data_IF_936513431530
#
_entry.id   IF_936513431530
#
_cell.length_a   1.000
_cell.length_b   1.000
_cell.length_c   1.000
_cell.angle_alpha   90.00
_cell.angle_beta   90.00
_cell.angle_gamma   90.00
#
_symmetry.space_group_name_H-M   'P 1'
#
loop_
_entity.id
_entity.type
_entity.pdbx_description
1 polymer ?
#
# COMPACT_ATOMS: atom_id res chain seq x y z
N UNK A 1 -16.76 6.71 16.56
CA UNK A 1 -16.84 6.21 15.38
C UNK A 1 -15.81 5.01 15.08
N UNK A 2 -16.06 4.14 14.70
CA UNK A 2 -15.09 2.78 14.56
C UNK A 2 -14.17 3.63 12.87
N UNK A 3 -13.24 3.64 13.44
CA UNK A 3 -12.10 4.63 12.06
C UNK A 3 -12.05 2.98 11.35
N UNK A 4 -11.84 3.02 10.19
CA UNK A 4 -11.43 1.56 9.33
C UNK A 4 -10.33 2.04 8.42
N UNK A 5 -9.60 1.23 8.83
CA UNK A 5 -8.37 1.34 8.07
C UNK A 5 -7.91 0.14 7.10
N UNK A 6 -7.70 1.03 5.59
CA UNK A 6 -8.19 0.51 4.12
C UNK A 6 -6.77 0.06 3.44
N UNK A 7 -5.72 -0.74 3.41
CA UNK A 7 -4.75 -0.94 2.54
C UNK A 7 -5.11 -0.76 0.86
N UNK A 8 -4.77 -0.08 0.68
CA UNK A 8 -4.89 -0.35 -1.40
C UNK A 8 -3.68 -0.28 -1.59
N UNK A 9 -3.57 -1.62 -2.38
CA UNK A 9 -2.68 -2.57 -3.61
C UNK A 9 -2.80 -1.99 -4.71
N UNK A 10 -2.19 -1.16 -5.81
CA UNK A 10 -2.05 -1.08 -6.57
C UNK A 10 -1.27 -1.18 -7.49
N UNK A 11 -1.33 -2.27 -8.65
CA UNK A 11 -0.75 -3.15 -9.59
C UNK A 11 -0.98 -2.41 -10.53
N UNK A 12 -0.07 -1.09 -11.15
CA UNK A 12 -0.35 -0.75 -12.49
C UNK A 12 0.14 -1.44 -13.63
N UNK A 13 0.91 -2.32 -13.24
CA UNK A 13 1.09 -3.39 -14.42
C UNK A 13 0.27 -4.55 -14.59
N UNK A 14 -0.25 -5.34 -14.07
CA UNK A 14 -0.69 -5.77 -13.71
C UNK A 14 -2.48 -5.29 -14.08
N UNK A 15 -2.72 -3.92 -14.14
CA UNK A 15 -3.55 -3.38 -13.86
C UNK A 15 -4.62 -3.98 -13.21
N UNK A 16 -4.41 -4.27 -11.31
CA UNK A 16 -4.70 -5.68 -10.43
C UNK A 16 -5.03 -4.06 -9.40
N UNK A 17 -6.54 -4.29 -8.69
CA UNK A 17 -6.22 -3.88 -7.57
C UNK A 17 -6.53 -4.68 -6.46
N UNK A 18 -5.78 -4.35 -5.48
CA UNK A 18 -6.21 -5.74 -3.73
C UNK A 18 -6.38 -4.43 -3.03
N UNK A 19 -7.55 -4.94 -1.83
CA UNK A 19 -7.87 -4.20 -1.31
C UNK A 19 -7.71 -4.89 0.31
N UNK A 20 -7.31 -4.27 1.70
CA UNK A 20 -7.45 -5.33 3.06
C UNK A 20 -8.00 -4.35 3.66
N UNK A 21 -8.39 -4.71 4.73
CA UNK A 21 -9.56 -3.68 5.76
C UNK A 21 -8.64 -4.20 7.01
N UNK A 22 -8.47 -3.24 8.23
CA UNK A 22 -8.35 -3.70 9.06
C UNK A 22 -8.93 -2.16 10.25
N UNK A 23 -9.00 -3.08 11.11
CA UNK A 23 -9.64 -2.44 12.48
C UNK A 23 -8.70 -1.71 13.56
N UNK A 24 -7.40 -1.22 13.07
CA UNK A 24 -6.50 -0.48 13.79
C UNK A 24 -4.99 0.18 12.60
N UNK A 25 -5.07 1.29 12.66
CA UNK A 25 -3.87 1.89 11.37
C UNK A 25 -2.58 0.56 11.79
N UNK A 26 -2.38 0.32 13.21
CA UNK A 26 -1.13 -0.65 13.23
C UNK A 26 -1.00 -1.67 12.87
N UNK A 27 -2.56 -2.45 12.35
CA UNK A 27 -2.71 -4.04 11.47
C UNK A 27 -2.40 -3.26 10.06
N UNK A 28 -3.30 -1.72 9.40
CA UNK A 28 -2.95 -2.00 7.99
C UNK A 28 -1.35 -1.59 7.72
N UNK A 29 -0.67 -1.03 9.16
CA UNK A 29 0.91 -0.75 8.05
C UNK A 29 1.75 -1.98 8.79
N UNK A 30 1.33 -2.66 9.50
CA UNK A 30 2.36 -3.77 9.25
C UNK A 30 1.67 -4.61 8.06
N UNK A 31 0.44 -5.13 7.34
CA UNK A 31 0.54 -5.76 6.42
C UNK A 31 1.25 -5.37 5.37
N UNK A 32 0.52 -3.70 4.90
CA UNK A 32 1.53 -2.86 4.06
C UNK A 32 3.03 -3.35 3.85
N UNK A 33 3.38 -3.06 5.33
CA UNK A 33 5.28 -3.23 5.63
C UNK A 33 5.75 -4.50 5.17
N UNK A 34 4.66 -5.52 5.41
CA UNK A 34 4.98 -6.62 5.18
C UNK A 34 5.20 -6.82 3.67
N UNK A 35 3.60 -6.91 2.53
CA UNK A 35 3.71 -6.53 1.26
C UNK A 35 5.06 -5.77 0.48
N UNK A 36 5.32 -5.00 1.45
CA UNK A 36 6.56 -4.17 0.80
C UNK A 36 7.61 -4.84 0.74
N UNK A 37 7.84 -5.41 1.52
CA UNK A 37 8.97 -6.36 1.60
C UNK A 37 8.96 -7.78 1.10
N UNK A 38 8.22 -8.04 0.70
CA UNK A 38 7.95 -9.56 -0.67
C UNK A 38 8.37 -9.12 -1.72
N UNK A 39 7.86 -7.29 -1.93
CA UNK A 39 8.18 -7.07 -3.25
C UNK A 39 9.82 -6.56 -3.81
N UNK A 40 10.22 -6.12 -2.24
CA UNK A 40 11.51 -5.25 -1.95
C UNK A 40 12.62 -5.50 -3.57
N UNK A 41 12.60 -6.96 -4.01
CA UNK A 41 13.30 -7.12 -4.51
C UNK A 41 13.05 -7.12 -6.24
N UNK A 42 12.21 -7.06 -6.30
CA UNK A 42 11.04 -6.80 -7.87
C UNK A 42 11.70 -5.25 -8.59
N UNK A 43 11.62 -4.47 -7.38
CA UNK A 43 11.12 -3.24 -8.35
C UNK A 43 12.94 -2.61 -7.69
N UNK A 44 13.18 -1.58 -8.69
CA UNK A 44 14.36 -0.79 -8.80
C UNK A 44 14.42 -0.02 -7.52
N UNK A 45 13.52 0.97 -7.34
CA UNK A 45 13.77 1.64 -6.10
C UNK A 45 12.15 1.91 -5.19
N UNK A 46 12.06 2.08 -3.95
CA UNK A 46 10.74 2.46 -3.36
C UNK A 46 11.05 3.48 -2.33
N UNK A 47 10.15 4.28 -2.39
CA UNK A 47 10.14 5.79 -1.93
C UNK A 47 8.74 5.29 -1.19
N UNK A 48 8.92 5.64 0.54
CA UNK A 48 8.35 5.81 1.36
C UNK A 48 7.68 7.29 1.60
N UNK A 49 6.28 7.42 1.58
CA UNK A 49 5.85 8.80 1.67
C UNK A 49 4.79 8.83 3.27
N UNK A 50 3.72 9.84 3.51
CA UNK A 50 3.04 9.79 4.38
C UNK A 50 1.99 8.66 4.13
N UNK A 51 1.48 7.64 4.99
CA UNK A 51 1.25 6.59 4.83
C UNK A 51 0.57 5.96 3.66
N UNK A 52 1.97 5.68 2.55
CA UNK A 52 2.33 4.60 1.96
C UNK A 52 3.44 4.52 1.39
N UNK A 53 3.72 4.08 -0.04
CA UNK A 53 4.89 3.76 -0.67
C UNK A 53 5.00 3.13 -2.37
N UNK A 54 5.50 3.88 -3.21
CA UNK A 54 5.96 4.12 -4.37
C UNK A 54 6.91 3.10 -4.63
N UNK A 55 6.66 2.26 -5.84
CA UNK A 55 7.17 1.11 -6.35
C UNK A 55 7.74 1.54 -7.59
N UNK A 56 9.12 1.65 -8.02
CA UNK A 56 9.39 2.45 -9.11
C UNK A 56 10.48 1.32 -10.00
N UNK A 57 9.96 1.36 -11.37
CA UNK A 57 10.77 0.33 -12.33
C UNK A 57 11.72 1.02 -13.30
N UNK A 58 12.62 1.75 -13.79
CA UNK A 58 13.01 2.96 -14.30
C UNK A 58 12.86 4.24 -14.06
N UNK A 59 11.98 4.71 -15.41
CA UNK A 59 11.41 5.91 -15.04
C UNK A 59 9.92 5.58 -14.70
N UNK A 60 9.35 5.02 -14.31
CA UNK A 60 7.73 4.67 -13.93
C UNK A 60 7.51 4.10 -12.39
N UNK A 61 6.18 4.94 -12.40
CA UNK A 61 5.76 4.00 -11.29
C UNK A 61 4.83 3.04 -11.39
N UNK A 62 5.40 1.87 -10.97
CA UNK A 62 4.60 0.57 -11.51
C UNK A 62 3.54 0.20 -10.26
N UNK A 63 3.46 0.22 -8.99
CA UNK A 63 2.82 0.10 -8.00
C UNK A 63 2.62 0.83 -7.21
N UNK A 64 1.76 1.25 -6.45
CA UNK A 64 1.33 2.20 -5.63
C UNK A 64 0.73 1.40 -3.87
N UNK A 65 1.00 1.18 -2.98
CA UNK A 65 0.58 0.69 -1.71
C UNK A 65 -0.06 1.89 -1.10
N UNK A 66 -1.09 2.06 -0.24
CA UNK A 66 -1.37 3.40 0.46
C UNK A 66 -2.44 2.70 1.98
N UNK A 67 -2.48 3.54 2.81
CA UNK A 67 -3.84 3.19 3.85
C UNK A 67 -4.48 4.48 4.24
N UNK A 68 -5.37 4.06 4.05
CA UNK A 68 -6.83 4.98 3.72
C UNK A 68 -7.47 5.12 5.01
N UNK A 69 -7.46 5.98 5.85
CA UNK A 69 -8.55 5.82 6.54
C UNK A 69 -10.00 6.04 6.39
N UNK A 70 -11.01 5.07 6.68
CA UNK A 70 -12.13 5.54 6.26
C UNK A 70 -12.81 5.79 7.48
N UNK A 71 -14.23 6.74 7.51
CA UNK A 71 -14.47 6.80 8.66
C UNK A 71 -16.65 7.30 7.65
N UNK A 72 -16.89 5.62 8.54
CA UNK A 72 -18.80 5.86 8.07
C UNK A 72 -19.25 7.19 8.74
N UNK A 73 -19.42 8.10 7.51
CA UNK A 73 -20.75 9.19 8.51
C UNK A 73 -21.68 8.64 8.58
#
# INVERSE_FOLDING_TARGET
MKNVYVVLDNDMEECIVTTDVYSTYEKAEKAAKETVRELEDQYEEIEEYDHGWLFIDGDTTERVIEIEASGVK
#
